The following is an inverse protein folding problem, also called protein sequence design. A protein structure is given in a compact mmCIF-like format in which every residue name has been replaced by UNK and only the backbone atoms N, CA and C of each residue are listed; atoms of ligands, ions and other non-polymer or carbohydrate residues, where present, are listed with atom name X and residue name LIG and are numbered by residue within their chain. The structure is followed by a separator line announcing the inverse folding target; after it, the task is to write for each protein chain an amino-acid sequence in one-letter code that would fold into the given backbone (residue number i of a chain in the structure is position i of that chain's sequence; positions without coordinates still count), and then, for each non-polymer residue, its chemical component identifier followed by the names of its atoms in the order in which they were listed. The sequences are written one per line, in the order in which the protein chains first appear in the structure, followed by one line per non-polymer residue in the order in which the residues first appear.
data_IF_094528887953
#
_entry.id   IF_094528887953
#
_cell.length_a   1.000
_cell.length_b   1.000
_cell.length_c   1.000
_cell.angle_alpha   90.00
_cell.angle_beta   90.00
_cell.angle_gamma   90.00
#
_symmetry.space_group_name_H-M   'P 1'
#
loop_
_entity.id
_entity.type
_entity.pdbx_description
1 polymer ?
#
# COMPACT_ATOMS: atom_id res chain seq x y z
N UNK A 1 14.85 -8.39 20.39
CA UNK A 1 14.02 -8.63 19.09
C UNK A 1 14.43 -8.20 18.17
N UNK A 2 14.73 -8.50 17.28
CA UNK A 2 15.26 -7.95 15.69
C UNK A 2 14.38 -7.37 14.91
N UNK A 3 15.04 -5.97 14.04
CA UNK A 3 13.70 -5.34 13.38
C UNK A 3 12.74 -6.94 12.29
N UNK A 4 13.39 -7.33 12.35
CA UNK A 4 12.37 -8.71 11.37
C UNK A 4 11.41 -9.09 12.49
N UNK A 5 11.39 -9.20 13.54
CA UNK A 5 10.72 -10.02 14.58
C UNK A 5 9.66 -8.75 14.81
N UNK A 6 9.99 -7.84 14.93
CA UNK A 6 9.34 -6.26 15.46
C UNK A 6 8.36 -6.49 14.54
N UNK A 7 8.58 -6.48 13.02
CA UNK A 7 7.69 -6.35 12.00
C UNK A 7 6.46 -7.94 11.95
N UNK A 8 6.81 -8.56 12.27
CA UNK A 8 6.57 -10.15 12.22
C UNK A 8 4.70 -9.65 13.16
N UNK A 9 5.87 -9.53 14.36
CA UNK A 9 4.34 -9.09 15.98
C UNK A 9 3.96 -8.32 15.78
N UNK A 10 4.21 -7.05 14.59
CA UNK A 10 3.26 -6.17 14.23
C UNK A 10 2.27 -6.56 13.14
N UNK A 11 2.69 -7.18 12.30
CA UNK A 11 1.57 -8.12 11.17
C UNK A 11 0.48 -8.93 11.70
N UNK A 12 0.72 -9.70 12.84
CA UNK A 12 -0.27 -10.74 13.63
C UNK A 12 -1.10 -9.22 14.44
N UNK A 13 -0.70 -8.74 14.63
CA UNK A 13 -1.41 -7.32 15.64
C UNK A 13 -2.67 -6.68 14.39
N UNK A 14 -1.76 -6.19 13.30
CA UNK A 14 -2.88 -5.55 12.09
C UNK A 14 -3.88 -6.44 12.00
N UNK A 15 -3.86 -8.06 11.66
CA UNK A 15 -5.07 -9.41 11.40
C UNK A 15 -6.05 -9.38 12.74
N UNK A 16 -5.30 -8.77 13.94
CA UNK A 16 -6.62 -8.65 14.97
C UNK A 16 -7.16 -7.83 14.88
N UNK A 17 -6.82 -6.44 14.33
CA UNK A 17 -7.23 -5.08 14.37
C UNK A 17 -8.02 -5.05 13.31
N UNK A 18 -8.21 -5.97 12.27
CA UNK A 18 -8.81 -5.82 11.24
C UNK A 18 -10.26 -6.35 11.53
N UNK A 19 -10.01 -8.16 12.40
CA UNK A 19 -11.23 -8.93 12.32
C UNK A 19 -12.08 -7.77 13.68
N UNK A 20 -11.37 -7.06 14.56
CA UNK A 20 -11.99 -6.47 15.50
C UNK A 20 -12.46 -5.15 15.41
N UNK A 21 -12.43 -4.60 14.04
CA UNK A 21 -13.14 -3.41 13.83
C UNK A 21 -14.21 -3.81 13.05
N UNK A 22 -13.87 -5.08 11.91
CA UNK A 22 -15.38 -5.83 11.20
C UNK A 22 -16.25 -5.97 12.37
N UNK A 23 -16.12 -6.50 13.57
CA UNK A 23 -17.00 -6.85 14.38
C UNK A 23 -17.91 -5.82 15.00
N UNK A 24 -17.15 -5.01 15.13
CA UNK A 24 -17.51 -3.26 15.47
C UNK A 24 -18.52 -2.40 14.71
N UNK A 25 -18.12 -2.47 13.13
CA UNK A 25 -18.87 -1.89 12.23
C UNK A 25 -19.70 -3.35 11.77
N UNK A 26 -19.56 -4.25 11.81
CA UNK A 26 -21.21 -5.31 11.77
C UNK A 26 -22.00 -4.96 13.09
N UNK A 27 -21.65 -5.17 14.02
CA UNK A 27 -22.60 -4.13 15.36
C UNK A 27 -23.13 -2.79 15.17
N UNK A 28 -22.13 -2.13 14.58
CA UNK A 28 -23.08 -0.37 14.44
C UNK A 28 -23.69 -1.01 13.46
N UNK A 29 -23.83 -1.49 12.15
CA UNK A 29 -24.95 -1.83 11.23
C UNK A 29 -25.97 -2.39 11.79
N UNK A 30 -26.10 -3.50 12.75
CA UNK A 30 -27.20 -4.61 12.81
C UNK A 30 -27.96 -3.34 14.21
N UNK A 31 -27.39 -3.08 15.08
CA UNK A 31 -27.91 -2.26 15.79
C UNK A 31 -28.81 -0.83 15.41
N UNK A 32 -27.92 0.31 14.82
CA UNK A 32 -28.18 1.64 14.44
C UNK A 32 -28.86 1.41 13.05
N UNK A 33 -28.76 0.50 12.69
CA UNK A 33 -29.39 0.64 10.94
C UNK A 33 -28.91 1.88 10.32
N UNK A 34 -27.60 2.44 10.05
CA UNK A 34 -27.25 3.69 9.61
C UNK A 34 -27.84 3.71 8.23
N UNK A 35 -27.92 5.03 7.66
CA UNK A 35 -28.44 5.25 6.50
C UNK A 35 -27.25 6.18 5.66
N UNK A 36 -27.50 5.93 4.16
CA UNK A 36 -26.90 6.92 3.33
C UNK A 36 -25.31 6.78 3.47
N UNK A 37 -25.17 8.24 4.20
CA UNK A 37 -23.96 9.05 4.29
C UNK A 37 -22.83 7.94 5.69
N UNK A 38 -23.72 7.36 6.82
CA UNK A 38 -23.14 6.55 7.52
C UNK A 38 -22.74 5.66 7.47
N UNK A 39 -23.46 4.92 6.19
CA UNK A 39 -23.48 3.97 5.82
C UNK A 39 -22.17 3.15 4.97
N UNK A 40 -22.41 4.25 4.08
CA UNK A 40 -21.27 4.46 3.02
C UNK A 40 -19.83 4.61 3.85
N UNK A 41 -19.81 5.42 4.76
CA UNK A 41 -18.59 5.29 5.49
C UNK A 41 -18.40 3.97 6.08
N UNK A 42 -19.06 3.27 7.00
CA UNK A 42 -18.54 2.08 7.62
C UNK A 42 -18.15 1.02 6.61
N UNK A 43 -18.84 1.11 4.96
CA UNK A 43 -18.72 -0.20 4.06
C UNK A 43 -16.95 0.58 3.74
N UNK A 44 -16.82 1.77 3.49
CA UNK A 44 -15.84 2.06 3.03
C UNK A 44 -14.30 1.84 4.34
N UNK A 45 -14.77 2.50 5.27
CA UNK A 45 -13.58 1.36 6.14
C UNK A 45 -13.58 0.31 6.12
N UNK A 46 -14.12 -0.64 6.24
CA UNK A 46 -14.37 -1.88 5.94
C UNK A 46 -13.66 -3.09 5.10
N UNK A 47 -13.83 -2.19 3.74
CA UNK A 47 -12.65 -2.01 2.81
C UNK A 47 -11.57 -1.54 2.79
N UNK A 48 -11.49 -0.47 3.71
CA UNK A 48 -9.93 -0.18 3.61
C UNK A 48 -9.76 -0.78 4.49
N UNK A 49 -9.90 -1.39 5.60
CA UNK A 49 -9.12 -2.64 7.04
C UNK A 49 -8.25 -3.62 5.54
N UNK A 50 -8.99 -4.36 4.77
CA UNK A 50 -8.38 -5.30 4.17
C UNK A 50 -7.33 -4.43 3.18
N UNK A 51 -7.53 -3.62 2.52
CA UNK A 51 -6.00 -3.19 1.98
C UNK A 51 -5.42 -3.04 2.76
N UNK A 52 -5.19 -2.34 4.30
CA UNK A 52 -4.19 -1.96 5.07
C UNK A 52 -3.88 -3.35 6.12
N UNK A 53 -4.49 -4.44 6.20
CA UNK A 53 -3.64 -5.74 6.01
C UNK A 53 -2.90 -6.04 5.26
N UNK A 54 -3.29 -5.88 3.89
CA UNK A 54 -2.22 -6.53 2.67
C UNK A 54 -1.24 -5.96 2.74
N UNK A 55 -1.45 -4.27 3.46
CA UNK A 55 0.14 -3.46 3.50
C UNK A 55 0.91 -3.86 4.53
N UNK A 56 0.54 -4.89 5.29
CA UNK A 56 1.35 -5.48 6.28
C UNK A 56 1.78 -6.92 6.16
N UNK A 57 0.85 -7.49 4.87
CA UNK A 57 1.57 -8.79 4.42
C UNK A 57 2.72 -8.44 3.52
N UNK A 58 2.67 -7.27 2.73
CA UNK A 58 3.83 -6.83 2.04
C UNK A 58 5.08 -6.41 2.89
N UNK A 59 4.98 -5.85 3.76
CA UNK A 59 5.82 -5.57 4.64
C UNK A 59 6.11 -6.97 5.72
N UNK A 60 5.51 -7.81 5.61
CA UNK A 60 6.30 -8.74 6.43
C UNK A 60 7.25 -9.88 5.54
N UNK A 61 6.82 -9.62 3.65
CA UNK A 61 7.54 -9.97 2.68
C UNK A 61 8.99 -9.06 3.00
N UNK A 62 8.69 -7.96 2.79
CA UNK A 62 10.04 -7.33 2.79
C UNK A 62 11.20 -8.11 3.93
N UNK A 63 10.72 -8.26 4.64
CA UNK A 63 11.46 -8.06 6.25
C UNK A 63 12.29 -9.36 6.36
N UNK A 64 11.15 -10.53 5.26
CA UNK A 64 11.57 -11.91 5.09
C UNK A 64 12.87 -11.65 4.28
N UNK A 65 12.41 -11.13 3.13
CA UNK A 65 13.43 -11.03 1.89
C UNK A 65 15.00 -10.27 2.21
N UNK A 66 14.23 -9.43 3.30
CA UNK A 66 15.71 -8.28 3.77
C UNK A 66 16.70 -9.09 4.69
N UNK A 67 15.92 -10.26 5.47
CA UNK A 67 16.88 -10.95 6.10
C UNK A 67 17.82 -11.97 5.30
N UNK A 68 17.37 -12.68 4.40
CA UNK A 68 17.64 -13.97 3.78
C UNK A 68 18.97 -13.24 2.67
N UNK A 69 18.74 -11.55 2.16
CA UNK A 69 19.98 -10.89 1.46
C UNK A 69 20.41 -10.55 3.03
N UNK A 70 20.21 -10.27 4.07
CA UNK A 70 21.59 -9.95 5.22
C UNK A 70 22.15 -11.62 5.60
N UNK A 71 21.44 -12.87 5.91
CA UNK A 71 21.95 -13.59 5.99
C UNK A 71 22.86 -14.56 4.87
N UNK A 72 23.30 -14.04 3.64
CA UNK A 72 23.77 -14.30 2.28
C UNK A 72 25.75 -14.03 2.94
N UNK A 73 25.80 -15.08 2.15
CA UNK A 73 27.20 -15.01 2.19
C UNK A 73 27.83 -14.32 0.31
N UNK A 74 27.55 -13.57 -0.06
CA UNK A 74 28.14 -13.26 -1.36
C UNK A 74 28.89 -11.97 -1.26
N UNK A 75 30.22 -11.83 -2.14
CA UNK A 75 31.00 -11.18 -1.90
C UNK A 75 30.80 -10.07 -2.95
N UNK A 76 29.58 -9.85 -3.81
CA UNK A 76 29.46 -9.10 -4.35
C UNK A 76 27.88 -8.38 -4.48
N UNK A 77 27.01 -7.45 -3.66
CA UNK A 77 26.13 -7.12 -3.79
C UNK A 77 25.24 -6.11 -4.89
N UNK A 78 23.98 -6.56 -4.95
CA UNK A 78 23.70 -5.53 -6.20
C UNK A 78 23.40 -3.99 -5.68
N UNK A 79 23.58 -2.99 -6.22
CA UNK A 79 23.69 -1.38 -5.49
C UNK A 79 22.42 -1.18 -6.27
N UNK A 80 21.09 -1.38 -5.59
CA UNK A 80 19.91 -1.06 -6.09
C UNK A 80 19.22 -0.56 -4.48
N UNK A 81 18.88 1.28 -5.38
CA UNK A 81 18.51 1.87 -4.61
C UNK A 81 16.64 1.68 -4.79
N UNK A 82 16.31 1.41 -3.68
CA UNK A 82 14.90 1.50 -3.34
C UNK A 82 14.73 2.24 -2.13
N UNK A 83 15.44 3.00 -1.41
CA UNK A 83 15.25 3.88 -0.25
C UNK A 83 13.82 5.05 -0.80
N UNK A 84 14.09 5.76 -1.78
CA UNK A 84 13.20 6.55 -2.47
C UNK A 84 11.81 5.91 -2.48
N UNK A 85 11.40 4.48 -3.25
CA UNK A 85 10.54 4.55 -3.60
C UNK A 85 9.63 3.68 -1.89
N UNK A 86 10.19 3.07 -1.16
CA UNK A 86 10.08 3.04 0.26
C UNK A 86 9.55 4.01 1.12
N UNK A 87 10.21 5.32 0.58
CA UNK A 87 9.77 6.71 1.33
C UNK A 87 8.68 6.80 1.16
N UNK A 88 8.58 7.12 -0.48
CA UNK A 88 7.15 7.23 -1.19
C UNK A 88 6.09 6.55 -0.78
N UNK A 89 5.94 5.69 -0.90
CA UNK A 89 4.79 4.25 -0.60
C UNK A 89 4.59 4.73 1.07
N UNK A 90 5.41 4.61 1.74
CA UNK A 90 5.39 5.31 3.37
C UNK A 90 4.57 6.66 3.17
N UNK A 91 4.77 7.12 2.68
CA UNK A 91 4.23 8.62 2.53
C UNK A 91 2.62 8.56 1.81
N UNK A 92 2.35 7.58 0.77
CA UNK A 92 1.30 7.74 0.60
C UNK A 92 0.11 6.68 1.87
N UNK A 93 0.57 6.21 2.73
CA UNK A 93 0.16 5.49 3.61
C UNK A 93 -0.07 6.26 4.43
N UNK A 94 0.52 7.33 4.80
CA UNK A 94 -0.08 8.57 5.93
C UNK A 94 -0.81 9.58 5.63
N UNK A 95 -0.52 9.47 4.09
CA UNK A 95 -1.52 10.50 3.09
C UNK A 95 -2.58 10.42 3.51
N UNK A 96 -3.08 9.29 2.82
CA UNK A 96 -4.35 8.39 2.54
C UNK A 96 -5.35 8.28 3.88
N UNK A 97 -4.52 7.84 5.21
CA UNK A 97 -4.68 8.37 6.62
C UNK A 97 -5.42 9.53 7.21
N UNK A 98 -4.66 10.73 6.28
CA UNK A 98 -4.94 11.85 6.45
C UNK A 98 -5.79 11.91 5.40
N UNK A 99 -6.15 12.08 4.57
CA UNK A 99 -7.30 12.10 3.61
C UNK A 99 -8.83 11.51 3.98
N UNK A 100 -8.42 10.47 4.60
CA UNK A 100 -9.60 9.65 5.35
C UNK A 100 -10.17 10.65 6.67
N UNK A 101 -9.01 10.55 7.43
CA UNK A 101 -9.81 11.72 9.04
C UNK A 101 -9.97 13.08 8.64
N UNK A 102 -9.87 13.42 7.51
CA UNK A 102 -10.42 14.78 6.93
C UNK A 102 -11.23 15.16 6.00
N UNK A 103 -11.65 13.62 5.71
CA UNK A 103 -12.75 13.45 4.18
C UNK A 103 -12.43 14.17 3.18
N UNK A 104 -11.04 14.92 2.76
CA UNK A 104 -10.44 15.17 1.67
C UNK A 104 -10.27 14.69 0.35
N UNK A 105 -11.03 14.47 -0.36
CA UNK A 105 -11.42 14.32 -1.65
C UNK A 105 -10.13 14.42 -2.60
N UNK A 106 -9.89 15.51 -2.62
CA UNK A 106 -9.19 16.12 -3.05
C UNK A 106 -7.45 15.87 -2.77
N UNK A 107 -7.25 15.71 -1.78
CA UNK A 107 -6.01 15.15 -1.01
C UNK A 107 -6.07 13.53 -1.89
N UNK A 108 -6.98 12.98 -1.44
CA UNK A 108 -7.32 11.90 -2.24
C UNK A 108 -6.49 10.99 -3.35
N UNK A 109 -7.07 12.03 -4.00
CA UNK A 109 -6.91 12.04 -5.78
C UNK A 109 -5.74 12.25 -5.85
N UNK A 110 -4.63 13.08 -5.36
CA UNK A 110 -3.15 13.36 -5.35
C UNK A 110 -2.84 11.93 -5.14
N UNK A 111 -3.07 10.92 -4.13
CA UNK A 111 -2.63 9.88 -3.80
C UNK A 111 -2.49 9.27 -5.00
N UNK A 112 -3.95 8.76 -5.74
CA UNK A 112 -3.96 7.84 -6.77
C UNK A 112 -3.02 8.51 -8.35
N UNK A 113 -2.47 9.85 -7.90
CA UNK A 113 -1.82 10.35 -8.73
C UNK A 113 -0.36 9.70 -8.41
N UNK A 114 -0.02 9.71 -7.50
CA UNK A 114 1.48 9.22 -6.80
C UNK A 114 1.86 7.89 -6.93
N UNK A 115 0.75 7.10 -7.24
CA UNK A 115 1.10 5.41 -7.52
C UNK A 115 1.45 5.07 -9.01
N UNK A 116 1.37 6.18 -10.08
CA UNK A 116 1.97 6.27 -11.10
C UNK A 116 3.36 6.47 -10.98
N UNK A 117 3.84 6.76 -9.89
CA UNK A 117 5.54 7.58 -9.76
C UNK A 117 6.08 6.37 -9.01
N UNK A 118 5.75 5.59 -8.17
CA UNK A 118 6.36 4.14 -7.84
C UNK A 118 6.00 3.26 -8.76
N UNK A 119 4.99 3.36 -9.16
CA UNK A 119 4.93 2.08 -10.77
C UNK A 119 6.42 2.20 -11.83
N UNK A 120 6.63 3.71 -11.95
CA UNK A 120 7.42 3.57 -13.10
C UNK A 120 9.01 3.57 -11.94
N UNK A 121 8.94 3.69 -11.23
CA UNK A 121 9.99 3.69 -10.52
C UNK A 121 10.57 2.38 -10.21
N UNK A 122 9.16 1.62 -9.77
CA UNK A 122 9.23 0.10 -9.87
C UNK A 122 10.04 -0.74 -11.24
N UNK A 123 9.52 -0.15 -12.27
CA UNK A 123 9.49 -0.31 -13.55
C UNK A 123 11.36 -0.01 -13.96
N UNK A 124 11.75 0.72 -13.36
CA UNK A 124 12.94 1.03 -13.44
C UNK A 124 14.17 0.52 -12.59
N UNK A 125 13.93 0.23 -11.04
CA UNK A 125 14.64 -0.96 -10.22
C UNK A 125 14.53 -2.52 -10.91
N UNK A 126 13.63 -2.86 -11.83
CA UNK A 126 13.45 -4.20 -12.41
C UNK A 126 14.49 -4.30 -13.34
N UNK A 127 14.46 -3.34 -14.04
CA UNK A 127 15.55 -3.00 -15.22
C UNK A 127 17.37 -3.17 -14.82
N UNK A 128 17.49 -2.44 -13.89
CA UNK A 128 18.48 -2.02 -13.12
C UNK A 128 18.97 -3.43 -12.50
N UNK A 129 18.25 -3.98 -11.96
CA UNK A 129 18.41 -5.49 -11.37
C UNK A 129 18.68 -6.43 -12.15
N UNK A 130 17.87 -6.61 -13.17
CA UNK A 130 18.30 -7.55 -14.51
C UNK A 130 19.43 -7.13 -15.27
N UNK A 131 20.05 -5.88 -15.48
CA UNK A 131 21.35 -5.96 -15.53
C UNK A 131 22.23 -6.21 -14.76
N UNK A 132 22.14 -6.49 -13.16
CA UNK A 132 22.96 -6.77 -12.71
C UNK A 132 23.43 -8.62 -12.75
N UNK A 133 22.43 -9.27 -12.77
CA UNK A 133 22.17 -10.40 -13.42
C UNK A 133 22.52 -10.70 -14.66
N UNK A 134 22.95 -9.79 -15.44
CA UNK A 134 22.96 -10.38 -17.15
C UNK A 134 24.82 -10.15 -16.62
N UNK A 135 25.59 -8.98 -15.40
CA UNK A 135 26.59 -8.86 -15.78
C UNK A 135 27.33 -10.32 -14.81
N UNK A 136 26.64 -10.56 -13.86
CA UNK A 136 26.96 -11.55 -13.08
C UNK A 136 26.03 -13.02 -12.61
N UNK A 137 26.42 -13.36 -13.22
CA UNK A 137 25.32 -14.60 -12.82
C UNK A 137 25.03 -14.91 -11.74
N UNK A 138 26.29 -14.54 -10.72
CA UNK A 138 26.34 -15.28 -9.11
C UNK A 138 25.06 -14.32 -8.22
N UNK A 139 24.91 -13.17 -8.74
CA UNK A 139 23.86 -12.15 -8.42
C UNK A 139 22.42 -12.33 -8.33
N UNK A 140 22.53 -13.59 -8.91
CA UNK A 140 20.90 -14.00 -9.66
C UNK A 140 19.91 -14.33 -8.56
N UNK A 141 20.60 -14.96 -7.34
CA UNK A 141 19.47 -15.14 -6.14
C UNK A 141 19.23 -14.15 -5.18
N UNK A 142 20.26 -12.97 -5.00
CA UNK A 142 19.95 -11.59 -4.41
C UNK A 142 19.08 -10.87 -5.51
N UNK A 143 19.41 -10.67 -6.73
CA UNK A 143 18.71 -10.19 -7.52
C UNK A 143 17.22 -10.59 -7.83
N UNK A 144 16.73 -11.71 -7.40
CA UNK A 144 15.48 -12.26 -6.82
C UNK A 144 14.58 -11.79 -6.07
N UNK A 145 15.77 -12.03 -4.57
CA UNK A 145 15.03 -11.42 -3.29
C UNK A 145 14.79 -9.52 -3.45
N UNK A 146 15.50 -8.83 -4.27
CA UNK A 146 15.44 -7.68 -3.99
C UNK A 146 14.24 -7.15 -5.84
N UNK A 147 13.94 -8.05 -6.42
CA UNK A 147 12.64 -7.80 -7.29
C UNK A 147 11.46 -8.16 -6.43
N UNK A 148 11.77 -9.32 -5.15
CA UNK A 148 10.47 -9.38 -4.78
C UNK A 148 10.61 -8.23 -3.47
N UNK A 149 11.11 -7.41 -2.84
CA UNK A 149 11.31 -6.44 -2.52
C UNK A 149 10.61 -5.23 -2.96
N UNK A 150 10.88 -5.02 -3.94
CA UNK A 150 10.44 -3.76 -4.55
C UNK A 150 9.00 -3.89 -5.20
N UNK A 151 8.50 -5.42 -5.69
CA UNK A 151 7.46 -5.87 -6.10
C UNK A 151 6.55 -5.13 -5.14
N UNK A 152 6.89 -5.82 -3.76
CA UNK A 152 6.37 -5.83 -2.44
C UNK A 152 6.21 -3.91 -2.03
N UNK A 153 7.09 -3.12 -2.02
CA UNK A 153 6.58 -1.97 -2.46
C UNK A 153 5.58 -1.12 -3.28
N UNK A 154 5.86 -1.65 -4.92
CA UNK A 154 4.39 -1.41 -5.38
C UNK A 154 3.36 -1.93 -5.14
N UNK A 155 2.95 -2.64 -4.80
CA UNK A 155 1.93 -3.46 -4.20
C UNK A 155 1.05 -2.77 -2.85
N UNK A 156 1.97 -2.08 -2.34
CA UNK A 156 1.66 -1.14 -0.97
C UNK A 156 1.51 0.43 -1.54
N UNK A 157 1.88 0.59 -2.55
CA UNK A 157 1.20 1.43 -3.08
C UNK A 157 0.04 1.66 -3.77
N UNK A 158 -0.43 0.06 -4.33
CA UNK A 158 -1.02 -0.30 -5.16
C UNK A 158 -2.49 0.14 -4.02
N UNK A 159 -2.63 -0.68 -2.64
CA UNK A 159 -3.33 -1.01 -1.52
C UNK A 159 -3.58 0.60 -0.83
N UNK A 160 -2.58 1.46 -1.07
CA UNK A 160 -2.64 3.02 -0.46
C UNK A 160 -3.32 3.48 -1.47
N UNK A 161 -3.19 3.01 -2.71
CA UNK A 161 -4.19 3.96 -4.03
C UNK A 161 -5.45 3.41 -4.02
N UNK A 162 -6.18 1.80 -3.69
CA UNK A 162 -7.33 1.80 -3.47
C UNK A 162 -7.70 2.02 -2.16
N UNK A 163 -7.31 2.15 -1.22
CA UNK A 163 -7.82 3.23 -0.02
C UNK A 163 -7.90 4.31 -0.80
N UNK A 164 -7.10 5.41 -1.36
CA UNK A 164 -7.57 6.57 -1.32
C UNK A 164 -8.92 6.84 -2.55
N UNK A 165 -9.20 6.04 -3.65
CA UNK A 165 -10.29 5.67 -4.24
C UNK A 165 -11.68 5.70 -2.99
N UNK A 166 -11.74 4.46 -1.76
CA UNK A 166 -12.45 4.73 -1.10
C UNK A 166 -12.81 5.98 -0.69
N UNK A 167 -12.16 6.77 0.26
CA UNK A 167 -11.71 7.71 0.17
C UNK A 167 -12.61 8.53 -0.50
N UNK A 168 -12.20 8.85 -1.40
CA UNK A 168 -13.10 9.34 -3.17
C UNK A 168 -14.45 9.41 -2.72
N UNK A 169 -14.71 7.87 -2.69
CA UNK A 169 -16.43 7.63 -2.61
C UNK A 169 -16.91 7.62 -1.34
N UNK A 170 -16.69 7.87 -0.57
CA UNK A 170 -16.83 7.95 0.69
C UNK A 170 -17.55 9.30 1.05
N UNK A 171 -16.56 10.10 0.44
CA UNK A 171 -17.41 12.25 0.67
C UNK A 171 -17.87 12.29 -0.44
N UNK A 172 -17.85 11.85 -1.80
CA UNK A 172 -18.41 11.90 -3.16
C UNK A 172 -19.79 11.11 -3.13
N UNK A 173 -19.43 10.11 -2.91
CA UNK A 173 -20.57 9.06 -3.44
C UNK A 173 -20.08 8.15 -5.02
N UNK A 174 -19.49 9.13 -5.72
CA UNK A 174 -19.05 8.36 -6.87
C UNK A 174 -17.88 7.15 -6.55
N UNK A 175 -18.04 6.15 -7.37
CA UNK A 175 -17.04 5.45 -7.76
C UNK A 175 -15.90 5.62 -9.10
N UNK A 176 -15.09 6.29 -8.61
CA UNK A 176 -13.67 6.09 -9.43
C UNK A 176 -12.75 5.31 -9.81
N UNK A 177 -12.80 4.39 -9.27
CA UNK A 177 -12.00 3.03 -9.70
C UNK A 177 -12.28 2.50 -11.26
N UNK A 178 -11.04 2.08 -11.40
CA UNK A 178 -10.67 2.27 -13.04
C UNK A 178 -11.27 3.35 -14.02
N UNK A 179 -11.45 4.24 -13.60
CA UNK A 179 -11.76 5.75 -14.60
C UNK A 179 -10.79 6.69 -15.13
N UNK A 180 -9.15 6.20 -13.77
CA UNK A 180 -8.42 7.13 -14.68
C UNK A 180 -8.04 8.20 -13.85
N UNK A 181 -6.63 8.58 -13.54
CA UNK A 181 -6.69 9.73 -12.90
C UNK A 181 -7.04 10.94 -13.27
N UNK A 182 -7.30 11.46 -14.43
CA UNK A 182 -7.97 12.59 -14.73
C UNK A 182 -9.59 12.84 -14.38
N UNK A 183 -10.34 11.78 -14.66
CA UNK A 183 -11.42 10.66 -14.20
C UNK A 183 -11.43 11.65 -12.60
N UNK A 184 -10.71 10.66 -11.49
CA UNK A 184 -10.83 10.68 -10.41
C UNK A 184 -10.32 12.21 -9.72
N UNK A 185 -10.31 13.22 -10.56
CA UNK A 185 -9.24 14.12 -9.82
C UNK A 185 -10.28 15.26 -10.15
N UNK A 186 -10.97 14.99 -11.35
CA UNK A 186 -12.46 16.12 -12.15
C UNK A 186 -13.60 15.49 -10.65
N UNK A 187 -13.69 14.31 -10.50
CA UNK A 187 -14.95 13.67 -9.41
C UNK A 187 -14.61 14.69 -8.12
N UNK A 188 -13.35 14.32 -7.68
CA UNK A 188 -12.81 14.72 -6.36
C UNK A 188 -13.28 16.11 -6.30
N UNK A 189 -13.55 17.08 -7.07
CA UNK A 189 -13.29 18.78 -6.95
C UNK A 189 -15.18 18.96 -7.34
N UNK A 190 -15.37 18.00 -7.76
CA UNK A 190 -16.45 18.48 -7.77
C UNK A 190 -17.60 18.04 -6.86
N UNK A 191 -18.36 19.44 -6.61
CA UNK A 191 -19.65 19.14 -5.12
C UNK A 191 -20.59 18.23 -5.01
N UNK A 192 -20.41 17.13 -3.97
CA UNK A 192 -21.74 16.51 -3.81
C UNK A 192 -22.78 17.74 -3.67
#
# INVERSE_FOLDING_TARGET
MSLVDQVREREKEINRLEVEIDERITNLIARNQPTAIDLRMLLSISKMLTDMERCGDEAERIAKMARRLHEGTAGYEPVVELRHMSSSVAGMINDVLDAFARQDAVHAAQIVRSDKEVDREWKGSLRHIITYMIEDPRTISHSIDLIFIARALERIGDHAKNMAERVIYMVRGDDVRHTGVKNTERTARDKA
#
